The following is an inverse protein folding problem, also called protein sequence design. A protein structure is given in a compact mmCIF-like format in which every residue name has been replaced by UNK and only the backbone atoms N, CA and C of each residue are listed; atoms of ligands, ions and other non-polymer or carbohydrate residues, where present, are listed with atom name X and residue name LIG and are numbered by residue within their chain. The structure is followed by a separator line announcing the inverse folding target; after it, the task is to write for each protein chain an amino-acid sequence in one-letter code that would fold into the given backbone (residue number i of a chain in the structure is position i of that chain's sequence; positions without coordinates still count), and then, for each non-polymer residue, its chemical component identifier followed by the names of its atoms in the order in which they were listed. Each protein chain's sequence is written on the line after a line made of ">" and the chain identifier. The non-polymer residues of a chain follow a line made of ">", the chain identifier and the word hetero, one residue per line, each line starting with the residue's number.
data_IF_896866460781
#
_entry.id   IF_896866460781
#
_cell.length_a   1.000
_cell.length_b   1.000
_cell.length_c   1.000
_cell.angle_alpha   90.00
_cell.angle_beta   90.00
_cell.angle_gamma   90.00
#
_symmetry.space_group_name_H-M   'P 1'
#
loop_
_entity.id
_entity.type
_entity.pdbx_description
1 polymer ?
#
# COMPACT_ATOMS: atom_id res chain seq x y z
N UNK A 1 -17.61 -12.75 -23.85
CA UNK A 1 -16.86 -12.19 -22.28
C UNK A 1 -18.56 -11.66 -21.66
N UNK A 2 -18.13 -12.11 -20.57
CA UNK A 2 -19.59 -12.30 -20.14
C UNK A 2 -19.43 -10.25 -19.06
N UNK A 3 -20.46 -9.34 -19.82
CA UNK A 3 -20.33 -8.19 -19.72
C UNK A 3 -20.38 -8.01 -18.06
N UNK A 4 -19.60 -6.93 -17.65
CA UNK A 4 -19.11 -6.64 -16.24
C UNK A 4 -20.04 -5.93 -15.51
N UNK A 5 -21.87 -6.56 -15.99
CA UNK A 5 -23.07 -5.27 -15.35
C UNK A 5 -22.82 -5.30 -14.13
N UNK A 6 -23.17 -4.19 -13.42
CA UNK A 6 -22.93 -4.31 -11.56
C UNK A 6 -23.77 -2.68 -11.91
N UNK A 7 -24.77 -2.70 -10.76
CA UNK A 7 -25.68 -1.74 -10.47
C UNK A 7 -25.70 -1.31 -9.05
N UNK A 8 -26.29 0.00 -8.68
CA UNK A 8 -26.61 -0.29 -7.15
C UNK A 8 -27.36 -0.95 -6.58
N UNK A 9 -28.26 -1.33 -7.11
CA UNK A 9 -28.90 -2.83 -6.28
C UNK A 9 -27.83 -4.01 -5.99
N UNK A 10 -27.58 -4.35 -6.59
CA UNK A 10 -26.04 -5.24 -6.61
C UNK A 10 -25.33 -5.25 -5.45
N UNK A 11 -24.87 -3.62 -5.26
CA UNK A 11 -23.95 -2.80 -4.06
C UNK A 11 -25.16 -3.22 -2.85
N UNK A 12 -26.50 -2.85 -2.60
CA UNK A 12 -27.61 -3.14 -2.03
C UNK A 12 -27.37 -4.40 -1.32
N UNK A 13 -27.62 -5.12 -2.36
CA UNK A 13 -27.89 -6.83 -1.92
C UNK A 13 -26.37 -7.44 -1.58
N UNK A 14 -25.30 -6.80 -1.82
CA UNK A 14 -23.88 -7.34 -1.04
C UNK A 14 -23.82 -6.67 0.06
N UNK A 15 -24.72 -5.18 0.23
CA UNK A 15 -23.93 -4.77 2.02
C UNK A 15 -25.06 -5.53 2.78
N UNK A 16 -26.44 -5.96 2.63
CA UNK A 16 -26.95 -6.84 2.96
C UNK A 16 -26.52 -7.55 3.64
N UNK A 17 -26.02 -8.95 2.54
CA UNK A 17 -25.49 -9.90 2.67
C UNK A 17 -24.01 -9.86 3.63
N UNK A 18 -23.08 -8.60 3.47
CA UNK A 18 -22.00 -8.69 3.78
C UNK A 18 -22.03 -7.93 5.72
N UNK A 19 -22.94 -7.78 6.04
CA UNK A 19 -23.35 -6.71 7.45
C UNK A 19 -23.34 -7.88 8.45
N UNK A 20 -23.66 -9.38 8.34
CA UNK A 20 -23.31 -10.24 10.18
C UNK A 20 -21.82 -10.71 9.67
N UNK A 21 -21.39 -10.40 8.58
CA UNK A 21 -19.84 -11.30 8.51
C UNK A 21 -18.69 -10.28 8.61
N UNK A 22 -18.72 -8.95 8.03
CA UNK A 22 -17.58 -8.15 8.13
C UNK A 22 -17.26 -7.25 9.29
N UNK A 23 -16.22 -6.71 9.65
CA UNK A 23 -16.70 -5.15 10.01
C UNK A 23 -17.00 -3.97 9.86
N UNK A 24 -17.88 -3.27 10.10
CA UNK A 24 -18.14 -2.06 9.79
C UNK A 24 -16.69 -0.99 10.13
N UNK A 25 -16.33 -1.05 9.41
CA UNK A 25 -14.64 -0.05 9.88
C UNK A 25 -15.47 1.64 9.95
N UNK A 26 -14.07 2.33 11.21
CA UNK A 26 -14.51 3.01 11.34
C UNK A 26 -14.21 4.17 10.30
N UNK A 27 -14.99 5.52 10.16
CA UNK A 27 -14.72 6.56 9.40
C UNK A 27 -14.41 7.92 10.31
N UNK A 28 -13.07 8.07 10.81
CA UNK A 28 -12.66 9.32 11.57
C UNK A 28 -12.02 10.67 11.03
N UNK A 29 -12.30 11.37 11.61
CA UNK A 29 -11.36 12.89 11.06
C UNK A 29 -10.11 12.48 11.73
N UNK A 30 -9.12 12.91 11.02
CA UNK A 30 -7.67 13.63 11.07
C UNK A 30 -7.34 14.57 11.67
N UNK A 31 -7.68 15.01 13.04
CA UNK A 31 -7.21 16.51 13.28
C UNK A 31 -5.68 17.41 12.49
N UNK A 32 -4.96 16.27 12.92
CA UNK A 32 -3.63 16.50 12.40
C UNK A 32 -3.38 16.94 10.88
N UNK A 33 -4.03 15.96 10.35
CA UNK A 33 -4.13 16.41 8.87
C UNK A 33 -5.19 17.33 8.02
N UNK A 34 -6.03 17.49 9.14
CA UNK A 34 -7.44 18.69 8.35
C UNK A 34 -6.69 19.76 9.19
N UNK A 35 -5.58 20.32 9.88
CA UNK A 35 -4.94 21.25 10.07
C UNK A 35 -3.67 21.36 9.09
N UNK A 36 -2.94 20.55 8.52
CA UNK A 36 -2.25 20.90 8.10
C UNK A 36 -2.81 21.34 6.62
N UNK A 37 -4.01 20.32 5.99
CA UNK A 37 -4.53 20.64 4.60
C UNK A 37 -5.18 21.50 4.43
N UNK A 38 -5.70 22.17 5.67
CA UNK A 38 -6.78 23.55 5.58
C UNK A 38 -8.17 22.89 5.25
N UNK A 39 -8.59 22.13 5.38
CA UNK A 39 -9.71 20.92 5.53
C UNK A 39 -10.01 19.74 6.02
N UNK A 40 -11.53 19.23 6.53
CA UNK A 40 -11.75 18.10 6.86
C UNK A 40 -10.92 16.93 6.63
N UNK A 41 -9.95 16.21 6.82
CA UNK A 41 -9.54 14.82 6.37
C UNK A 41 -10.05 14.04 7.18
N UNK A 42 -10.94 12.91 6.91
CA UNK A 42 -11.16 12.03 7.50
C UNK A 42 -10.74 10.35 6.31
N UNK A 43 -10.36 9.47 7.69
CA UNK A 43 -10.09 8.19 7.26
C UNK A 43 -10.79 7.13 7.24
N UNK A 44 -11.33 6.26 6.14
CA UNK A 44 -11.73 5.08 6.26
C UNK A 44 -10.83 3.81 6.50
N UNK A 45 -10.88 3.30 7.73
CA UNK A 45 -9.63 2.34 7.76
C UNK A 45 -10.17 1.19 7.34
N UNK A 46 -10.32 0.44 5.88
CA UNK A 46 -10.40 -0.97 5.48
C UNK A 46 -9.16 -1.55 5.94
N UNK A 47 -7.70 -1.31 6.69
CA UNK A 47 -6.88 -1.64 6.89
C UNK A 47 -7.17 -2.56 8.02
N UNK A 48 -8.07 -2.22 9.12
CA UNK A 48 -9.09 -2.62 10.35
C UNK A 48 -10.05 -3.73 9.81
N UNK A 49 -9.95 -4.29 8.85
CA UNK A 49 -10.84 -5.20 8.24
C UNK A 49 -10.35 -6.48 8.59
N UNK A 50 -11.06 -7.98 8.87
CA UNK A 50 -10.92 -9.13 9.18
C UNK A 50 -9.61 -9.61 8.37
N UNK A 51 -9.67 -9.60 7.78
CA UNK A 51 -8.00 -9.63 7.05
C UNK A 51 -7.42 -9.06 6.30
N UNK A 52 -7.71 -7.45 7.60
CA UNK A 52 -6.13 -6.73 7.52
C UNK A 52 -6.89 -5.56 6.20
N UNK A 53 -7.44 -5.50 5.39
CA UNK A 53 -7.76 -5.60 4.04
C UNK A 53 -9.34 -5.70 3.40
N UNK A 54 -9.37 -4.50 2.76
CA UNK A 54 -11.05 -4.75 2.05
C UNK A 54 -11.14 -5.87 1.27
N UNK A 55 -10.73 -7.05 1.02
CA UNK A 55 -10.89 -7.83 0.20
C UNK A 55 -11.92 -9.21 0.55
N UNK A 56 -11.82 -9.27 1.66
CA UNK A 56 -13.12 -10.35 2.15
C UNK A 56 -14.28 -9.50 1.64
N UNK A 57 -14.58 -8.31 1.32
CA UNK A 57 -15.87 -7.86 1.52
C UNK A 57 -16.52 -8.60 -0.55
N UNK A 58 -15.23 -8.34 -1.50
CA UNK A 58 -15.92 -9.03 -2.75
C UNK A 58 -15.62 -10.49 -2.61
N UNK A 59 -14.77 -10.97 -2.06
CA UNK A 59 -14.42 -12.42 -1.79
C UNK A 59 -15.57 -13.40 -1.56
N UNK A 60 -16.36 -12.56 -0.23
CA UNK A 60 -17.65 -13.04 0.85
C UNK A 60 -18.52 -13.24 -0.41
N UNK A 61 -18.86 -11.79 -1.10
CA UNK A 61 -20.34 -11.74 -1.68
C UNK A 61 -19.99 -12.66 -2.95
N UNK A 62 -18.81 -12.68 -3.64
CA UNK A 62 -18.91 -13.55 -5.02
C UNK A 62 -18.77 -15.12 -4.37
N UNK A 63 -18.35 -15.84 -3.50
CA UNK A 63 -18.07 -16.87 -2.90
C UNK A 63 -19.88 -17.47 -2.54
N UNK A 64 -20.67 -16.35 -1.65
CA UNK A 64 -22.15 -16.84 -1.34
C UNK A 64 -23.14 -16.78 -2.47
N UNK A 65 -22.64 -16.23 -3.53
CA UNK A 65 -23.78 -15.61 -5.05
C UNK A 65 -23.21 -16.86 -5.74
N UNK A 66 -22.02 -18.13 -5.56
CA UNK A 66 -21.96 -19.33 -6.01
C UNK A 66 -23.22 -20.24 -6.07
N UNK A 67 -23.37 -20.98 -7.20
CA UNK A 67 -24.27 -22.13 -7.12
C UNK A 67 -23.88 -23.04 -5.85
N UNK A 68 -25.05 -24.06 -5.92
CA UNK A 68 -24.60 -25.51 -5.05
C UNK A 68 -23.45 -26.32 -5.80
N UNK A 69 -23.81 -26.29 -6.87
CA UNK A 69 -23.10 -27.33 -7.77
C UNK A 69 -21.64 -26.45 -7.94
N UNK A 70 -21.35 -24.86 -7.62
CA UNK A 70 -20.09 -24.29 -7.62
C UNK A 70 -19.86 -24.69 -6.28
N UNK A 71 -19.92 -23.94 -5.29
CA UNK A 71 -19.79 -24.34 -4.21
C UNK A 71 -19.90 -26.04 -3.82
N UNK A 72 -20.00 -26.58 -4.18
CA UNK A 72 -19.50 -28.21 -3.79
C UNK A 72 -18.10 -28.95 -4.54
N UNK A 73 -17.95 -27.80 -5.91
CA UNK A 73 -16.88 -28.08 -6.52
C UNK A 73 -15.88 -27.44 -5.71
N UNK A 74 -16.05 -26.15 -5.11
CA UNK A 74 -14.83 -25.36 -4.55
C UNK A 74 -14.60 -24.25 -5.37
N UNK A 75 -13.33 -22.83 -4.68
CA UNK A 75 -12.82 -21.90 -5.68
C UNK A 75 -11.60 -22.12 -5.65
N UNK A 76 -10.92 -21.31 -6.21
CA UNK A 76 -9.46 -21.10 -7.00
C UNK A 76 -9.18 -19.71 -7.01
N UNK A 77 -8.08 -19.57 -6.58
CA UNK A 77 -7.37 -17.96 -7.08
C UNK A 77 -5.81 -18.04 -6.50
N UNK A 78 -5.16 -16.91 -7.54
CA UNK A 78 -3.83 -17.16 -7.52
C UNK A 78 -3.80 -15.42 -6.75
N UNK A 79 -3.37 -15.86 -5.94
CA UNK A 79 -2.59 -14.59 -4.73
C UNK A 79 -1.29 -14.60 -3.74
N UNK A 80 -0.86 -13.93 -4.01
CA UNK A 80 0.44 -14.24 -2.49
C UNK A 80 -0.33 -12.83 -1.42
N UNK A 81 -1.17 -12.50 -1.97
CA UNK A 81 -1.46 -10.81 -0.86
C UNK A 81 -2.68 -11.19 -0.01
N UNK A 82 -3.66 -10.09 -0.23
CA UNK A 82 -4.99 -9.76 0.56
C UNK A 82 -6.15 -10.49 0.06
N UNK A 83 -5.78 -10.15 -1.71
CA UNK A 83 -6.94 -11.23 -2.27
C UNK A 83 -7.04 -12.77 -1.50
N UNK A 84 -5.78 -13.31 -1.59
CA UNK A 84 -5.29 -14.58 -1.10
C UNK A 84 -6.16 -15.20 0.55
N UNK A 85 -6.03 -13.99 1.35
CA UNK A 85 -6.34 -14.24 2.79
C UNK A 85 -7.87 -14.06 2.42
N UNK A 86 -8.46 -13.33 1.81
CA UNK A 86 -10.08 -12.74 1.74
C UNK A 86 -10.97 -13.75 1.22
N UNK A 87 -10.14 -14.29 0.15
CA UNK A 87 -10.69 -15.77 -0.30
C UNK A 87 -10.57 -17.35 0.32
N UNK A 88 -9.73 -17.00 1.03
CA UNK A 88 -8.93 -17.85 2.03
C UNK A 88 -10.30 -17.66 3.25
N UNK A 89 -10.57 -17.13 3.91
CA UNK A 89 -11.63 -16.61 5.13
C UNK A 89 -12.87 -16.55 4.63
N UNK A 90 -13.49 -16.11 3.30
CA UNK A 90 -14.90 -16.07 3.03
C UNK A 90 -15.13 -17.46 2.39
N UNK A 91 -13.90 -18.47 2.06
CA UNK A 91 -14.86 -19.82 1.82
C UNK A 91 -14.62 -20.62 2.87
N UNK A 92 -13.89 -20.05 4.18
CA UNK A 92 -14.19 -20.92 5.15
C UNK A 92 -15.25 -20.65 5.98
N UNK A 93 -15.57 -19.22 5.91
CA UNK A 93 -17.35 -18.86 6.63
C UNK A 93 -18.04 -19.42 5.54
N UNK A 94 -18.24 -19.76 4.40
CA UNK A 94 -19.18 -19.91 3.40
C UNK A 94 -19.22 -21.41 3.35
N UNK A 95 -18.85 -22.32 4.59
CA UNK A 95 -18.25 -23.88 3.97
C UNK A 95 -17.62 -24.47 2.52
N UNK A 96 -16.92 -23.59 1.93
CA UNK A 96 -16.80 -23.74 0.78
C UNK A 96 -15.01 -24.57 0.86
N UNK A 97 -14.18 -25.32 -0.14
CA UNK A 97 -13.15 -25.42 -0.34
C UNK A 97 -12.40 -24.36 -0.95
N UNK A 98 -11.27 -23.86 -0.69
CA UNK A 98 -10.63 -22.85 -1.61
C UNK A 98 -9.02 -23.15 -1.50
N UNK A 99 -8.59 -23.20 -2.73
CA UNK A 99 -7.23 -23.67 -2.90
C UNK A 99 -6.79 -22.20 -3.58
N UNK A 100 -5.67 -21.85 -3.20
CA UNK A 100 -5.12 -20.48 -3.26
C UNK A 100 -3.34 -21.19 -3.80
N UNK A 101 -3.30 -20.51 -5.26
CA UNK A 101 -1.81 -21.22 -6.20
C UNK A 101 -1.04 -19.58 -5.47
N UNK A 102 0.05 -19.92 -5.01
CA UNK A 102 0.97 -19.02 -4.98
C UNK A 102 2.55 -18.68 -5.59
N UNK A 103 3.03 -18.19 -6.15
CA UNK A 103 4.55 -18.40 -6.42
C UNK A 103 5.57 -18.71 -5.35
N UNK A 104 6.40 -19.89 -5.75
CA UNK A 104 7.45 -20.85 -4.61
C UNK A 104 8.18 -19.06 -4.16
N UNK A 105 8.19 -18.47 -4.37
CA UNK A 105 9.41 -17.18 -4.08
C UNK A 105 8.19 -16.39 -2.66
N UNK A 106 6.67 -16.94 -2.54
CA UNK A 106 5.69 -15.79 -2.10
C UNK A 106 6.50 -16.08 -0.10
N UNK A 107 6.40 -15.12 0.23
CA UNK A 107 6.53 -14.84 1.77
C UNK A 107 6.02 -15.75 2.80
N UNK A 108 6.75 -16.44 3.67
CA UNK A 108 6.27 -17.77 4.59
C UNK A 108 5.04 -16.56 5.23
N UNK A 109 5.47 -15.51 6.02
CA UNK A 109 4.32 -14.95 6.67
C UNK A 109 3.03 -15.00 5.48
N UNK A 110 2.52 -14.41 4.76
CA UNK A 110 1.78 -14.39 3.77
C UNK A 110 1.29 -15.89 3.59
N UNK A 111 1.83 -17.13 2.99
CA UNK A 111 1.65 -18.70 3.27
C UNK A 111 1.10 -18.94 4.09
N UNK A 112 1.51 -18.89 5.77
CA UNK A 112 1.23 -19.08 6.98
C UNK A 112 -0.35 -17.90 7.24
N UNK A 113 -0.39 -17.10 6.63
CA UNK A 113 -1.66 -16.41 7.37
C UNK A 113 -2.55 -16.90 6.67
N UNK A 114 -2.27 -17.52 5.27
CA UNK A 114 -3.72 -17.94 4.02
C UNK A 114 -4.15 -19.28 4.50
N UNK A 115 -3.11 -19.69 4.79
CA UNK A 115 -3.86 -21.48 6.04
C UNK A 115 -3.67 -21.07 7.28
N UNK A 116 -3.96 -20.42 7.99
CA UNK A 116 -5.13 -19.52 9.00
C UNK A 116 -6.22 -19.22 8.81
N UNK A 117 -6.79 -18.67 7.51
CA UNK A 117 -7.96 -18.55 7.45
C UNK A 117 -8.69 -19.64 6.89
N UNK A 118 -7.81 -21.04 6.33
CA UNK A 118 -8.62 -21.71 6.36
C UNK A 118 -8.22 -22.55 4.64
N UNK A 119 -6.99 -21.63 3.73
CA UNK A 119 -6.92 -21.89 2.78
C UNK A 119 -5.80 -23.04 2.56
N UNK A 120 -6.11 -23.85 0.91
CA UNK A 120 -5.41 -24.87 1.03
C UNK A 120 -4.26 -24.04 -0.17
N UNK A 121 -3.04 -23.85 -0.33
CA UNK A 121 -2.15 -23.00 -0.60
C UNK A 121 -0.81 -24.50 -1.45
N UNK A 122 -1.16 -23.77 -2.37
CA UNK A 122 -0.23 -24.48 -3.57
C UNK A 122 0.88 -23.64 -4.33
N UNK A 123 1.97 -23.98 -4.11
CA UNK A 123 3.44 -23.20 -4.21
C UNK A 123 3.55 -23.75 -6.02
N UNK A 124 3.72 -22.99 -7.00
CA UNK A 124 3.63 -22.86 -8.08
C UNK A 124 4.27 -21.56 -8.70
N UNK A 125 5.59 -22.20 -9.19
CA UNK A 125 5.75 -21.13 -10.67
C UNK A 125 7.01 -20.24 -9.86
N UNK A 126 7.90 -19.84 -10.48
CA UNK A 126 8.98 -18.21 -9.45
C UNK A 126 8.02 -16.87 -9.72
N UNK A 127 7.16 -16.83 -10.52
CA UNK A 127 6.21 -15.20 -10.93
C UNK A 127 4.79 -15.35 -10.64
N UNK A 128 3.90 -14.30 -10.62
CA UNK A 128 2.65 -14.28 -10.43
C UNK A 128 2.35 -15.31 -11.68
N UNK A 129 2.64 -14.36 -13.00
CA UNK A 129 2.01 -14.92 -13.63
C UNK A 129 1.60 -16.39 -14.14
N UNK A 130 3.01 -17.56 -13.51
CA UNK A 130 2.74 -19.24 -13.28
C UNK A 130 1.90 -19.62 -12.50
N UNK A 131 1.37 -18.70 -11.46
CA UNK A 131 1.16 -19.38 -10.44
C UNK A 131 -0.80 -19.29 -10.69
N UNK A 132 -0.97 -17.74 -11.81
CA UNK A 132 -1.88 -17.52 -12.40
C UNK A 132 -2.53 -18.73 -13.11
N UNK A 133 -1.27 -19.47 -14.38
CA UNK A 133 -1.54 -19.84 -14.91
C UNK A 133 -1.94 -21.34 -14.80
N UNK A 134 -1.35 -21.79 -13.54
CA UNK A 134 -1.66 -22.60 -12.73
C UNK A 134 -3.09 -22.86 -12.57
N UNK A 135 -3.71 -21.80 -11.79
CA UNK A 135 -4.94 -21.48 -11.12
C UNK A 135 -5.79 -21.64 -12.38
N UNK A 136 -5.29 -21.41 -13.58
CA UNK A 136 -6.53 -21.31 -14.67
C UNK A 136 -6.40 -22.85 -15.17
N UNK A 137 -5.43 -23.80 -15.31
CA UNK A 137 -5.48 -25.00 -14.95
C UNK A 137 -6.10 -25.78 -14.25
N UNK A 138 -6.12 -25.27 -13.28
CA UNK A 138 -6.99 -26.09 -12.11
C UNK A 138 -8.37 -26.01 -12.05
N UNK A 139 -8.93 -24.58 -12.76
CA UNK A 139 -10.26 -24.02 -13.06
C UNK A 139 -11.29 -24.96 -13.84
N UNK A 140 -10.08 -25.25 -14.83
CA UNK A 140 -10.12 -26.43 -16.27
C UNK A 140 -10.39 -27.94 -16.00
N UNK A 141 -9.86 -28.34 -15.22
CA UNK A 141 -9.27 -29.77 -14.77
C UNK A 141 -10.42 -30.08 -13.67
N UNK A 142 -10.27 -29.31 -12.70
CA UNK A 142 -10.68 -29.81 -11.27
C UNK A 142 -12.59 -28.98 -11.01
N UNK A 143 -12.67 -28.15 -12.22
CA UNK A 143 -13.90 -27.55 -12.15
C UNK A 143 -14.50 -26.56 -10.94
N UNK A 144 -13.05 -26.08 -10.79
CA UNK A 144 -13.40 -24.75 -9.55
C UNK A 144 -13.78 -23.60 -10.29
N UNK A 145 -14.35 -22.46 -9.61
CA UNK A 145 -14.53 -21.73 -9.69
C UNK A 145 -13.09 -20.50 -9.65
N UNK A 146 -12.94 -19.55 -10.71
CA UNK A 146 -12.01 -18.99 -10.33
C UNK A 146 -12.56 -17.58 -9.49
N UNK A 147 -11.88 -17.17 -8.51
CA UNK A 147 -12.19 -15.95 -7.99
C UNK A 147 -11.08 -14.95 -8.15
N UNK A 148 -11.25 -14.35 -9.01
CA UNK A 148 -11.03 -13.02 -9.55
C UNK A 148 -10.72 -11.53 -8.52
N UNK A 149 -9.47 -11.14 -8.70
CA UNK A 149 -9.37 -10.25 -7.49
C UNK A 149 -10.00 -8.80 -7.97
N UNK A 150 -10.22 -8.49 -9.13
CA UNK A 150 -10.96 -7.08 -9.08
C UNK A 150 -12.43 -7.23 -10.61
N UNK A 151 -11.60 -8.17 -11.26
CA UNK A 151 -12.71 -8.37 -12.83
C UNK A 151 -13.62 -9.32 -12.37
N UNK A 152 -14.82 -9.26 -11.21
CA UNK A 152 -15.63 -10.07 -11.37
C UNK A 152 -16.68 -9.19 -10.58
N UNK A 153 -17.94 -9.14 -11.15
CA UNK A 153 -19.26 -8.43 -10.97
C UNK A 153 -19.34 -8.32 -9.35
N UNK A 154 -19.43 -9.34 -8.90
CA UNK A 154 -19.58 -9.47 -7.40
C UNK A 154 -18.49 -9.25 -6.15
N UNK A 155 -17.29 -9.26 -6.93
CA UNK A 155 -16.00 -8.89 -6.44
C UNK A 155 -16.58 -6.99 -6.97
N UNK A 156 -16.63 -6.74 -7.53
CA UNK A 156 -17.04 -5.16 -7.68
C UNK A 156 -17.99 -4.65 -6.60
N UNK A 157 -19.57 -5.49 -6.68
CA UNK A 157 -20.40 -5.16 -6.26
C UNK A 157 -20.00 -4.98 -4.60
N UNK A 158 -19.46 -6.38 -4.15
CA UNK A 158 -18.49 -6.19 -2.22
C UNK A 158 -18.45 -4.96 -2.03
N UNK A 159 -17.05 -4.48 -2.87
CA UNK A 159 -16.02 -3.69 -2.62
C UNK A 159 -17.27 -2.29 -2.47
N UNK A 160 -17.91 -2.20 -3.24
CA UNK A 160 -18.97 -1.12 -3.72
C UNK A 160 -19.72 -0.67 -2.02
N UNK A 161 -19.48 -1.87 -1.41
CA UNK A 161 -20.16 -1.17 -0.06
C UNK A 161 -19.51 -0.45 0.69
N UNK A 162 -18.18 0.06 0.75
CA UNK A 162 -17.48 0.85 1.11
C UNK A 162 -18.39 2.44 0.85
N UNK A 163 -18.79 2.63 -0.46
CA UNK A 163 -19.18 3.56 -0.80
C UNK A 163 -20.01 4.03 0.05
N UNK A 164 -21.59 2.94 0.33
CA UNK A 164 -22.85 2.97 1.04
C UNK A 164 -22.55 3.54 2.57
N UNK A 165 -21.02 2.84 2.98
CA UNK A 165 -20.83 2.83 4.28
C UNK A 165 -20.19 4.09 4.26
N UNK A 166 -19.44 5.37 3.89
CA UNK A 166 -19.18 6.42 3.66
C UNK A 166 -20.00 7.30 3.60
N UNK A 167 -20.66 7.37 2.66
CA UNK A 167 -22.10 8.00 2.46
C UNK A 167 -23.03 7.74 3.91
N UNK A 168 -23.66 6.92 4.81
CA UNK A 168 -23.79 6.89 6.02
C UNK A 168 -22.85 7.48 6.88
N UNK A 169 -21.78 7.26 7.12
CA UNK A 169 -21.01 7.84 7.94
C UNK A 169 -20.44 9.11 8.11
N UNK A 170 -20.02 9.76 6.40
CA UNK A 170 -19.86 11.14 6.16
C UNK A 170 -20.72 11.70 5.23
N UNK A 171 -22.24 11.82 5.30
CA UNK A 171 -23.31 12.34 4.34
C UNK A 171 -22.78 13.44 3.78
N UNK A 172 -21.89 14.13 4.45
CA UNK A 172 -21.77 16.13 3.55
C UNK A 172 -20.32 15.39 2.83
N UNK A 173 -19.67 14.35 2.66
CA UNK A 173 -18.39 13.98 1.93
C UNK A 173 -18.19 14.76 0.17
N UNK A 174 -17.07 15.81 0.15
CA UNK A 174 -17.38 16.07 -0.93
C UNK A 174 -16.55 15.17 -1.94
N UNK A 175 -15.49 14.52 -1.72
CA UNK A 175 -14.26 13.88 -2.37
C UNK A 175 -14.27 12.48 -1.40
N UNK A 176 -13.94 11.34 -2.51
CA UNK A 176 -12.85 9.87 -1.99
C UNK A 176 -12.19 9.99 -2.35
N UNK A 177 -10.89 9.50 -2.04
CA UNK A 177 -9.50 9.17 -2.35
C UNK A 177 -9.30 7.56 -2.17
N UNK A 178 -9.45 6.91 -3.48
CA UNK A 178 -9.21 5.51 -3.68
C UNK A 178 -8.04 5.05 -4.42
N UNK A 179 -7.19 4.37 -3.55
CA UNK A 179 -6.15 3.51 -4.28
C UNK A 179 -6.36 2.23 -5.48
N UNK A 180 -5.97 2.57 -6.75
CA UNK A 180 -6.34 1.72 -7.83
C UNK A 180 -4.92 0.92 -8.03
N UNK A 181 -5.22 -0.61 -8.23
CA UNK A 181 -4.39 -1.19 -9.06
C UNK A 181 -5.39 -1.93 -10.33
N UNK A 182 -6.04 -3.31 -10.35
CA UNK A 182 -6.68 -3.58 -10.96
C UNK A 182 -8.34 -2.82 -11.30
N UNK A 183 -8.71 -1.80 -10.20
CA UNK A 183 -9.01 -0.92 -10.08
C UNK A 183 -10.97 -1.48 -9.89
N UNK A 184 -10.82 -2.74 -9.71
CA UNK A 184 -12.24 -3.35 -9.06
C UNK A 184 -13.24 -2.78 -7.41
N UNK A 185 -11.65 -1.76 -6.82
CA UNK A 185 -12.04 -1.22 -5.79
C UNK A 185 -12.72 0.31 -5.89
N UNK A 186 -12.08 0.98 -6.76
CA UNK A 186 -13.24 2.15 -7.33
C UNK A 186 -13.60 2.06 -7.92
N UNK A 187 -13.93 1.13 -8.91
CA UNK A 187 -15.00 0.89 -9.55
C UNK A 187 -16.04 0.70 -8.67
N UNK A 188 -16.26 -0.34 -7.64
CA UNK A 188 -17.38 -0.79 -6.72
C UNK A 188 -17.83 1.09 -6.06
N UNK A 189 -17.22 1.58 -5.38
CA UNK A 189 -17.37 2.98 -4.68
C UNK A 189 -17.62 3.89 -5.32
N UNK A 190 -16.71 4.05 -6.78
CA UNK A 190 -17.79 5.74 -7.32
C UNK A 190 -18.88 4.85 -7.94
N UNK A 191 -19.13 3.75 -8.53
CA UNK A 191 -20.51 3.68 -8.45
C UNK A 191 -21.36 3.64 -7.38
N UNK A 192 -20.91 3.17 -6.39
CA UNK A 192 -22.21 3.26 -5.37
C UNK A 192 -22.73 5.08 -5.00
N UNK A 193 -21.37 5.58 -4.98
CA UNK A 193 -21.48 7.47 -4.10
C UNK A 193 -21.86 7.83 -5.34
N UNK A 194 -21.31 7.66 -7.02
CA UNK A 194 -22.17 8.37 -7.89
C UNK A 194 -23.45 8.57 -8.14
N UNK A 195 -23.59 7.05 -8.26
CA UNK A 195 -25.57 7.13 -8.10
C UNK A 195 -26.20 7.74 -7.13
N UNK A 196 -25.75 7.71 -5.91
CA UNK A 196 -26.54 8.03 -5.13
C UNK A 196 -26.36 9.62 -4.16
N UNK A 197 -24.64 9.65 -4.59
CA UNK A 197 -24.35 11.14 -4.42
C UNK A 197 -23.28 11.76 -5.39
N UNK A 198 -23.95 12.12 -6.80
CA UNK A 198 -23.13 12.89 -7.94
C UNK A 198 -22.60 13.79 -7.45
N UNK A 199 -22.79 14.60 -6.73
CA UNK A 199 -21.94 15.72 -6.86
C UNK A 199 -20.44 15.68 -6.19
N UNK A 200 -19.90 14.22 -5.41
CA UNK A 200 -19.65 13.96 -4.67
C UNK A 200 -17.84 13.46 -5.68
N UNK A 201 -16.78 13.69 -5.61
CA UNK A 201 -15.86 13.88 -6.62
C UNK A 201 -14.95 12.38 -6.30
N UNK A 202 -14.39 11.65 -7.21
CA UNK A 202 -13.63 10.32 -6.80
C UNK A 202 -12.26 10.57 -7.56
N UNK A 203 -11.35 10.56 -6.79
CA UNK A 203 -10.40 10.68 -7.03
C UNK A 203 -9.20 9.49 -6.45
N UNK A 204 -8.51 8.77 -7.93
CA UNK A 204 -7.65 7.72 -8.27
C UNK A 204 -6.79 7.98 -7.90
N UNK A 205 -5.96 6.99 -6.76
CA UNK A 205 -4.48 6.98 -7.02
C UNK A 205 -3.53 5.48 -7.36
N UNK A 206 -2.56 6.02 -8.36
CA UNK A 206 -1.77 4.79 -8.74
C UNK A 206 -0.08 4.65 -8.30
N UNK A 207 0.79 3.37 -8.32
CA UNK A 207 2.17 3.65 -8.12
C UNK A 207 2.59 4.16 -9.43
N UNK A 208 3.39 5.33 -9.58
CA UNK A 208 4.11 5.81 -10.94
C UNK A 208 4.77 4.56 -11.60
N UNK A 209 5.16 3.29 -10.49
CA UNK A 209 5.54 2.14 -11.24
C UNK A 209 4.61 2.00 -12.12
N UNK A 210 3.54 1.58 -11.86
CA UNK A 210 2.28 1.30 -12.68
C UNK A 210 1.59 2.01 -12.79
N UNK A 211 1.47 2.89 -14.20
CA UNK A 211 0.48 3.91 -13.67
C UNK A 211 -0.09 3.64 -15.14
N UNK A 212 -1.02 2.30 -15.27
CA UNK A 212 -1.59 2.04 -16.51
C UNK A 212 -2.34 2.52 -16.69
N UNK A 213 -3.70 2.74 -15.92
CA UNK A 213 -5.01 3.02 -15.48
C UNK A 213 -5.04 4.58 -15.84
N UNK A 214 -4.00 5.76 -15.33
CA UNK A 214 -3.68 6.61 -15.29
C UNK A 214 -3.48 7.43 -16.48
N UNK A 215 -2.56 6.57 -17.12
CA UNK A 215 -2.56 6.74 -18.69
C UNK A 215 -3.27 6.65 -19.17
N UNK A 216 -4.09 5.23 -19.39
CA UNK A 216 -5.26 5.26 -20.19
C UNK A 216 -6.59 6.35 -19.80
N UNK A 217 -6.55 6.64 -19.01
CA UNK A 217 -7.38 7.87 -18.39
C UNK A 217 -7.30 9.38 -18.77
N UNK A 218 -5.81 9.35 -19.11
CA UNK A 218 -5.47 10.63 -19.85
C UNK A 218 -4.68 10.62 -21.42
N UNK A 219 -5.95 9.77 -21.54
CA UNK A 219 -5.31 9.40 -23.32
C UNK A 219 -3.61 9.12 -23.63
N UNK A 220 -3.13 8.59 -22.99
CA UNK A 220 -1.89 8.77 -22.99
C UNK A 220 -1.37 7.01 -23.46
N UNK A 221 -0.71 6.87 -24.43
CA UNK A 221 0.10 5.16 -24.45
C UNK A 221 0.42 4.93 -23.17
N UNK A 222 -0.16 3.48 -23.13
CA UNK A 222 0.04 2.50 -22.04
C UNK A 222 1.58 2.01 -21.92
N UNK A 223 2.42 2.68 -21.18
CA UNK A 223 3.68 1.99 -20.93
C UNK A 223 4.42 1.97 -19.67
N UNK A 224 4.70 1.15 -19.26
CA UNK A 224 5.45 0.44 -18.17
C UNK A 224 7.24 0.90 -18.59
N UNK A 225 7.32 1.48 -17.22
CA UNK A 225 9.06 2.22 -17.32
C UNK A 225 10.17 1.09 -16.80
N UNK A 226 9.30 -0.14 -16.77
CA UNK A 226 10.02 -1.23 -16.59
C UNK A 226 9.95 -2.54 -16.62
N UNK A 227 10.28 -3.85 -17.00
CA UNK A 227 9.68 -4.94 -17.01
C UNK A 227 9.68 -5.78 -15.53
N UNK A 228 10.89 -5.23 -14.98
CA UNK A 228 10.82 -5.42 -13.19
C UNK A 228 10.02 -4.02 -12.54
N UNK A 229 8.87 -4.66 -12.20
CA UNK A 229 8.23 -4.16 -11.06
C UNK A 229 8.87 -3.78 -9.76
N UNK A 230 9.43 -2.80 -8.83
CA UNK A 230 9.61 -3.14 -7.37
C UNK A 230 9.06 -1.66 -6.70
N UNK A 231 8.18 -2.28 -6.54
CA UNK A 231 7.12 -0.98 -5.48
C UNK A 231 6.76 -1.45 -3.97
N UNK A 232 6.79 -0.98 -3.01
CA UNK A 232 6.13 -0.96 -1.69
C UNK A 232 4.20 -1.15 -1.80
N UNK A 233 3.83 -0.96 -3.27
CA UNK A 233 2.58 -0.95 -3.22
C UNK A 233 2.56 -2.02 -4.02
N UNK A 234 2.43 -3.01 -3.88
CA UNK A 234 2.38 -4.46 -4.31
C UNK A 234 1.09 -5.22 -4.50
N UNK A 235 0.26 -4.71 -3.58
CA UNK A 235 -1.04 -4.76 -3.95
C UNK A 235 -2.17 -4.15 -4.95
N UNK A 236 -1.32 -3.03 -5.68
CA UNK A 236 -1.82 -2.17 -6.60
C UNK A 236 -0.86 -2.03 -7.69
N UNK A 237 0.32 -2.78 -7.90
CA UNK A 237 1.38 -3.27 -8.89
C UNK A 237 0.72 -4.14 -10.19
N UNK A 238 -0.48 -3.44 -10.68
CA UNK A 238 -1.06 -3.78 -12.02
C UNK A 238 -0.41 -3.34 -13.61
N UNK A 239 0.34 -4.38 -13.96
CA UNK A 239 0.98 -4.18 -15.20
C UNK A 239 0.22 -3.55 -16.24
N UNK A 240 -1.01 -3.91 -16.64
CA UNK A 240 -1.97 -3.75 -17.73
C UNK A 240 -3.40 -3.69 -17.36
N UNK A 241 -3.84 -2.65 -17.10
CA UNK A 241 -5.12 -1.74 -17.04
C UNK A 241 -6.08 -2.78 -17.46
N UNK A 242 -7.09 -3.14 -16.95
CA UNK A 242 -8.52 -4.05 -17.82
C UNK A 242 -9.20 -2.88 -18.52
N UNK A 243 -9.30 -3.24 -19.80
CA UNK A 243 -10.16 -2.10 -21.03
C UNK A 243 -11.71 -1.94 -20.37
N UNK A 244 -11.97 -3.14 -20.03
CA UNK A 244 -13.64 -3.29 -19.74
C UNK A 244 -13.88 -2.50 -18.20
N UNK A 245 -12.54 -2.63 -17.14
CA UNK A 245 -13.22 -1.80 -16.04
C UNK A 245 -12.86 -0.16 -16.36
N UNK A 246 -12.20 -0.40 -16.95
CA UNK A 246 -12.11 1.33 -17.43
C UNK A 246 -13.16 2.39 -18.50
N UNK A 247 -13.93 1.11 -19.35
CA UNK A 247 -14.73 1.71 -19.79
C UNK A 247 -15.57 1.76 -19.34
N UNK A 248 -16.44 0.68 -18.56
CA UNK A 248 -17.38 0.79 -17.77
C UNK A 248 -18.02 1.42 -16.10
N UNK A 249 -16.73 1.47 -15.91
CA UNK A 249 -16.86 2.45 -14.16
C UNK A 249 -15.69 3.79 -14.32
N UNK A 250 -14.69 3.73 -14.57
CA UNK A 250 -13.34 4.70 -14.64
C UNK A 250 -13.57 5.67 -14.94
N UNK A 251 -13.93 5.60 -16.88
CA UNK A 251 -13.74 6.86 -17.15
C UNK A 251 -15.47 7.36 -17.01
N UNK A 252 -16.43 6.89 -16.61
CA UNK A 252 -18.06 7.33 -16.11
C UNK A 252 -17.62 7.48 -14.93
N UNK A 253 -17.59 7.48 -14.05
CA UNK A 253 -17.34 7.67 -12.39
C UNK A 253 -15.96 8.00 -11.23
N UNK A 254 -15.13 8.48 -12.14
CA UNK A 254 -13.65 8.73 -11.88
C UNK A 254 -13.76 10.24 -12.14
N UNK A 255 -13.39 10.66 -11.44
CA UNK A 255 -12.74 12.59 -11.91
C UNK A 255 -11.67 13.23 -12.20
N UNK A 256 -10.74 12.07 -11.62
CA UNK A 256 -9.69 12.38 -11.85
C UNK A 256 -8.49 11.15 -11.66
N UNK A 257 -7.24 10.79 -11.92
CA UNK A 257 -6.37 10.03 -11.24
C UNK A 257 -4.86 10.49 -11.21
N UNK A 258 -4.53 10.57 -10.02
CA UNK A 258 -2.67 11.06 -9.98
C UNK A 258 -1.79 9.64 -9.37
N UNK A 259 -1.00 9.86 -9.96
CA UNK A 259 0.13 8.99 -9.50
C UNK A 259 1.26 8.98 -8.08
N UNK A 260 1.93 8.43 -7.33
CA UNK A 260 2.45 8.63 -6.43
C UNK A 260 3.75 7.54 -6.63
N UNK A 261 5.04 8.04 -5.88
CA UNK A 261 6.43 7.41 -5.79
C UNK A 261 6.12 6.60 -4.81
N UNK A 262 7.29 5.68 -4.42
CA UNK A 262 7.52 4.54 -2.99
C UNK A 262 7.79 5.93 -2.15
N UNK A 263 8.79 6.71 -2.18
CA UNK A 263 8.95 7.90 -1.17
C UNK A 263 8.04 8.80 -0.69
N UNK A 264 6.68 8.87 -1.78
CA UNK A 264 5.85 9.67 -1.26
C UNK A 264 4.81 8.44 -0.50
N UNK A 265 4.61 7.37 -0.61
CA UNK A 265 4.23 6.57 -0.04
C UNK A 265 4.87 5.96 1.34
N UNK A 266 6.20 5.93 1.16
CA UNK A 266 6.62 5.53 2.53
C UNK A 266 6.64 6.81 3.44
N UNK A 267 6.71 8.10 3.14
CA UNK A 267 5.97 9.17 4.02
C UNK A 267 5.06 9.33 4.40
N UNK A 268 3.94 8.60 3.59
CA UNK A 268 2.67 8.58 3.71
C UNK A 268 2.29 7.84 5.01
N UNK A 269 3.11 6.36 5.02
CA UNK A 269 2.79 5.38 5.66
C UNK A 269 3.60 5.42 7.33
N UNK A 270 4.50 6.30 7.24
CA UNK A 270 5.42 7.38 8.19
C UNK A 270 4.51 8.18 8.96
N UNK A 271 3.49 9.00 8.56
CA UNK A 271 2.72 9.94 8.57
C UNK A 271 1.52 9.29 9.78
N UNK A 272 0.89 8.19 8.68
CA UNK A 272 -0.26 7.25 9.57
C UNK A 272 0.22 6.83 10.53
N UNK A 273 1.49 5.95 11.36
CA UNK A 273 1.93 5.48 12.17
C UNK A 273 2.16 6.55 13.15
N UNK A 274 2.89 7.71 13.34
CA UNK A 274 3.45 8.33 14.04
C UNK A 274 2.01 9.38 14.52
N UNK A 275 1.06 9.66 13.76
CA UNK A 275 0.24 10.85 13.78
C UNK A 275 -1.66 10.20 13.88
N UNK A 276 -1.57 9.28 13.50
CA UNK A 276 -2.93 8.51 12.99
C UNK A 276 -2.79 6.97 14.38
N UNK A 277 -1.95 6.87 14.44
CA UNK A 277 -0.76 5.51 15.40
C UNK A 277 -1.83 3.60 14.34
N UNK A 278 -1.71 4.27 13.12
CA UNK A 278 -2.31 3.19 12.36
C UNK A 278 -1.36 2.58 11.46
N UNK A 279 -1.28 1.14 11.07
CA UNK A 279 -0.44 0.87 10.28
C UNK A 279 -1.01 0.32 8.87
N UNK A 280 -0.29 0.55 7.75
CA UNK A 280 -0.89 0.44 6.45
C UNK A 280 0.36 0.04 5.78
N UNK A 281 -0.40 -0.74 4.97
CA UNK A 281 0.54 -1.51 3.42
C UNK A 281 0.67 -0.36 2.68
N UNK A 282 2.00 -0.56 1.83
CA UNK A 282 2.09 0.36 0.64
C UNK A 282 1.03 0.90 -0.11
N UNK A 283 0.41 -0.03 -0.34
CA UNK A 283 -1.03 -0.15 -1.58
C UNK A 283 -2.52 0.61 -0.23
N UNK A 284 -2.17 0.65 0.50
CA UNK A 284 -2.82 0.95 1.66
C UNK A 284 -2.88 2.73 1.96
N UNK A 285 -1.51 2.78 2.21
CA UNK A 285 -1.09 4.28 2.59
C UNK A 285 -1.01 5.23 0.92
N UNK A 286 -1.09 4.77 0.00
CA UNK A 286 -1.20 5.42 -1.52
C UNK A 286 -2.49 6.39 -1.63
N UNK A 287 -3.45 6.19 -1.22
CA UNK A 287 -4.57 7.32 -1.09
C UNK A 287 -4.44 8.28 -0.58
N UNK A 288 -3.32 8.21 0.74
CA UNK A 288 -3.17 9.54 1.95
C UNK A 288 -1.62 9.53 0.49
N UNK A 289 -0.93 9.02 0.53
CA UNK A 289 0.20 9.78 -0.27
C UNK A 289 -0.07 10.58 -1.43
N UNK A 290 -1.22 10.31 -2.11
CA UNK A 290 -1.98 11.18 -2.99
C UNK A 290 -2.27 12.42 -2.44
N UNK A 291 -3.32 12.89 -1.39
CA UNK A 291 -3.24 13.75 -0.50
C UNK A 291 -2.26 14.73 -0.15
N UNK A 292 -1.08 13.97 0.13
CA UNK A 292 -0.50 14.87 1.08
C UNK A 292 0.51 15.34 -0.81
N UNK A 293 0.63 15.34 -1.73
CA UNK A 293 1.33 15.51 -2.71
C UNK A 293 0.38 15.88 -3.85
N UNK A 294 -0.39 15.67 -4.14
CA UNK A 294 -1.39 17.02 -5.32
C UNK A 294 -2.73 17.37 -4.71
N UNK A 295 -1.52 18.52 -5.56
CA UNK A 295 -3.23 20.01 -5.36
C UNK A 295 -4.33 19.94 -6.13
N UNK A 296 -5.55 18.47 -5.64
CA UNK A 296 -6.80 18.85 -6.56
C UNK A 296 -7.73 19.46 -5.63
N UNK A 297 -8.96 20.00 -6.80
CA UNK A 297 -9.92 20.37 -5.85
C UNK A 297 -10.79 18.98 -5.19
N UNK A 298 -10.39 18.95 -4.10
CA UNK A 298 -11.09 17.95 -3.05
C UNK A 298 -12.19 18.08 -1.82
N UNK A 299 -12.76 19.67 -2.25
CA UNK A 299 -13.57 20.38 -1.23
C UNK A 299 -13.27 20.44 0.09
N UNK A 300 -14.07 20.24 1.33
CA UNK A 300 -14.13 20.39 2.44
C UNK A 300 -14.11 19.67 2.55
N UNK A 301 -14.58 18.10 3.07
CA UNK A 301 -14.60 17.42 3.64
C UNK A 301 -14.14 15.87 2.60
N UNK A 302 -12.83 15.75 2.84
CA UNK A 302 -12.69 14.39 1.99
C UNK A 302 -11.99 13.58 2.82
N UNK A 303 -12.45 12.49 1.90
CA UNK A 303 -12.70 10.85 2.59
C UNK A 303 -11.47 10.18 2.05
N UNK A 304 -10.55 9.69 2.72
CA UNK A 304 -9.49 8.97 1.93
C UNK A 304 -9.26 7.37 2.58
N UNK A 305 -9.37 6.89 1.69
CA UNK A 305 -9.32 5.08 1.93
C UNK A 305 -8.18 4.58 2.22
N UNK A 306 -8.25 4.04 3.47
CA UNK A 306 -6.82 3.09 3.73
C UNK A 306 -7.06 1.60 3.66
N UNK A 307 -6.66 1.45 2.28
CA UNK A 307 -7.14 -0.17 1.75
C UNK A 307 -6.60 -1.22 2.53
N UNK A 308 -5.63 -1.21 2.96
CA UNK A 308 -5.08 -2.23 3.64
C UNK A 308 -3.75 -2.39 4.32
N UNK A 309 -3.29 -2.87 5.28
CA UNK A 309 -2.65 -2.92 6.83
C UNK A 309 -1.33 -4.26 6.55
N UNK A 310 -1.78 -5.37 5.73
CA UNK A 310 -0.94 -6.26 5.43
C UNK A 310 0.53 -6.08 5.44
N UNK A 311 1.36 -5.35 6.05
CA UNK A 311 2.54 -5.02 5.75
C UNK A 311 3.71 -5.88 6.18
N UNK A 312 4.88 -6.12 5.49
CA UNK A 312 6.08 -6.84 5.89
C UNK A 312 6.94 -5.93 6.85
N UNK A 313 7.11 -6.51 8.32
CA UNK A 313 8.08 -5.90 9.10
C UNK A 313 8.90 -5.66 8.43
N UNK A 314 9.25 -6.35 8.03
CA UNK A 314 11.48 -5.44 7.75
C UNK A 314 10.96 -4.56 6.21
N UNK A 315 9.60 -4.40 5.68
CA UNK A 315 9.31 -3.34 4.98
C UNK A 315 9.02 -1.64 5.45
N UNK A 316 8.54 -2.09 6.97
CA UNK A 316 7.63 -1.54 7.83
C UNK A 316 9.70 -0.70 8.60
N UNK A 317 10.26 -1.12 8.81
CA UNK A 317 11.81 -0.93 9.67
C UNK A 317 12.18 -0.08 8.61
N UNK A 318 12.25 -0.50 7.34
CA UNK A 318 13.07 0.48 6.06
C UNK A 318 12.48 1.68 6.14
N UNK A 319 11.06 1.63 6.04
CA UNK A 319 10.20 2.55 5.93
C UNK A 319 10.10 3.93 6.81
N UNK A 320 10.60 3.23 7.83
CA UNK A 320 10.91 3.82 9.40
C UNK A 320 12.05 4.67 9.15
N UNK A 321 13.47 4.26 9.21
CA UNK A 321 14.39 4.67 9.00
C UNK A 321 14.56 5.73 8.20
N UNK A 322 14.04 5.54 6.65
CA UNK A 322 13.99 6.07 5.49
C UNK A 322 13.51 7.53 6.34
N UNK A 323 12.08 7.39 6.42
CA UNK A 323 11.63 8.63 6.86
C UNK A 323 11.99 9.50 8.24
N UNK A 324 12.92 9.05 9.27
CA UNK A 324 13.34 9.56 10.12
C UNK A 324 15.10 10.82 9.46
N UNK A 325 15.45 9.54 8.57
CA UNK A 325 16.51 10.39 7.61
C UNK A 325 16.23 11.54 7.04
N UNK A 326 15.25 11.55 6.60
CA UNK A 326 14.33 12.62 5.72
C UNK A 326 14.01 13.51 6.20
N UNK A 327 13.51 13.44 7.95
CA UNK A 327 13.16 14.47 8.65
C UNK A 327 14.56 14.97 9.60
N UNK A 328 15.78 14.62 9.25
CA UNK A 328 17.21 15.00 10.22
C UNK A 328 17.18 14.65 11.01
N UNK A 329 16.26 13.34 11.70
CA UNK A 329 16.45 12.35 12.78
C UNK A 329 17.25 11.54 12.78
N UNK A 330 17.42 10.83 11.65
CA UNK A 330 18.85 9.94 11.73
C UNK A 330 19.86 10.08 10.82
N UNK A 331 20.84 10.51 10.60
CA UNK A 331 21.97 10.62 9.89
C UNK A 331 23.24 9.39 9.68
N UNK A 332 23.76 9.42 8.90
CA UNK A 332 24.75 8.07 8.37
C UNK A 332 25.62 9.10 7.69
N UNK A 333 26.82 9.48 8.53
CA UNK A 333 27.85 10.28 8.04
C UNK A 333 29.12 9.53 8.07
N UNK A 334 29.90 9.54 7.04
CA UNK A 334 30.97 9.10 6.63
C UNK A 334 31.86 10.00 6.76
N UNK A 335 33.50 10.07 7.49
CA UNK A 335 34.40 11.13 8.23
C UNK A 335 35.77 10.10 7.76
N UNK A 336 36.94 10.79 6.77
CA UNK A 336 37.89 11.05 6.81
C UNK A 336 38.79 11.66 7.89
N UNK A 337 39.87 10.76 8.27
CA UNK A 337 40.76 11.74 9.67
C UNK A 337 41.79 10.91 9.42
N UNK A 338 43.17 11.65 9.88
CA UNK A 338 44.01 10.97 10.12
C UNK A 338 44.46 9.60 10.84
N UNK A 339 44.82 8.21 10.63
CA UNK A 339 45.14 7.55 11.82
C UNK A 339 45.84 7.55 12.46
N UNK A 340 45.71 8.38 13.49
CA UNK A 340 46.09 8.82 15.00
C UNK A 340 45.38 9.05 16.11
N UNK A 341 46.25 7.80 17.58
CA UNK A 341 45.35 7.68 18.70
C UNK A 341 44.61 9.08 19.26
N UNK A 342 43.63 9.13 19.61
CA UNK A 342 42.99 10.21 20.17
C UNK A 342 41.61 11.21 18.69
N UNK A 343 41.69 10.68 17.75
CA UNK A 343 41.23 11.26 16.61
C UNK A 343 39.72 10.75 16.77
N UNK A 344 39.00 9.43 16.75
CA UNK A 344 38.02 9.13 17.45
C UNK A 344 37.38 10.01 18.65
N UNK A 345 38.34 9.44 19.34
CA UNK A 345 37.31 10.15 20.77
C UNK A 345 37.33 11.79 20.31
N UNK A 346 38.38 12.82 20.15
CA UNK A 346 37.53 14.13 19.46
C UNK A 346 36.47 14.02 18.30
N UNK A 347 36.21 13.42 17.29
CA UNK A 347 35.27 13.03 16.66
C UNK A 347 33.69 12.76 17.63
N UNK A 348 34.05 11.75 18.58
CA UNK A 348 32.69 11.40 19.30
C UNK A 348 32.23 12.24 20.25
N UNK A 349 33.42 13.38 21.11
CA UNK A 349 33.65 14.36 21.73
C UNK A 349 32.46 15.43 21.18
N UNK A 350 32.42 16.01 19.70
CA UNK A 350 31.95 16.66 18.68
C UNK A 350 30.60 16.38 18.83
N UNK A 351 30.31 15.33 18.47
CA UNK A 351 29.24 14.61 18.17
C UNK A 351 27.96 14.48 19.62
N UNK A 352 28.87 14.70 20.74
CA UNK A 352 28.24 14.34 22.29
C UNK A 352 27.97 16.16 22.57
N UNK A 353 28.77 16.74 22.18
CA UNK A 353 28.71 18.25 22.82
C UNK A 353 27.37 18.90 21.53
N UNK A 354 26.85 18.24 20.86
CA UNK A 354 26.17 18.64 20.06
C UNK A 354 24.24 17.80 20.42
N UNK A 355 25.14 17.16 21.23
CA UNK A 355 23.80 16.07 21.68
C UNK A 355 23.18 15.55 21.17
N UNK A 356 23.92 15.09 19.99
CA UNK A 356 23.26 13.48 19.45
C UNK A 356 23.94 12.10 19.39
N UNK A 357 22.81 11.01 20.00
CA UNK A 357 23.11 10.06 20.65
C UNK A 357 23.87 9.49 19.21
N UNK A 358 25.00 8.11 19.46
CA UNK A 358 25.56 7.47 18.16
C UNK A 358 24.86 5.88 18.65
N UNK A 359 24.38 5.72 17.33
CA UNK A 359 24.02 4.25 17.29
C UNK A 359 24.52 3.56 16.73
N UNK A 360 25.82 3.99 16.08
CA UNK A 360 26.49 2.73 15.72
C UNK A 360 27.85 3.63 14.77
N UNK A 361 29.06 2.79 15.39
CA UNK A 361 30.65 3.04 14.84
C UNK A 361 31.03 2.43 14.10
N UNK A 362 31.85 2.50 12.82
CA UNK A 362 31.87 1.42 11.66
C UNK A 362 33.63 2.26 11.49
N UNK A 363 34.78 1.46 12.43
CA UNK A 363 36.05 2.33 12.00
C UNK A 363 36.97 1.40 10.85
N UNK A 364 36.84 1.94 9.69
CA UNK A 364 37.33 1.17 8.49
C UNK A 364 39.38 1.91 8.05
N UNK A 365 39.80 1.26 8.23
CA UNK A 365 41.16 1.26 7.96
C UNK A 365 41.61 0.94 6.68
N UNK A 366 41.20 -0.05 6.12
CA UNK A 366 41.47 -0.76 4.98
C UNK A 366 40.28 0.19 4.25
N UNK A 367 40.18 0.88 3.36
CA UNK A 367 38.86 1.75 2.80
C UNK A 367 39.65 1.88 1.71
N UNK A 368 39.73 1.40 0.21
CA UNK A 368 40.09 1.50 -0.77
C UNK A 368 40.17 3.15 -1.29
N UNK A 369 41.53 3.68 -1.64
CA UNK A 369 41.56 5.07 -2.59
C UNK A 369 41.90 6.05 -1.32
N UNK A 370 42.15 5.86 0.08
CA UNK A 370 42.48 6.39 1.37
C UNK A 370 43.96 6.86 1.01
N UNK A 371 44.55 7.39 1.81
CA UNK A 371 45.82 7.41 1.67
C UNK A 371 46.20 6.56 2.74
N UNK A 372 47.90 5.88 2.80
CA UNK A 372 47.89 5.05 4.32
C UNK A 372 48.11 5.55 5.29
N UNK A 373 47.81 6.47 5.53
CA UNK A 373 47.54 7.72 6.91
C UNK A 373 46.76 8.12 7.56
N UNK A 374 45.62 7.77 6.68
CA UNK A 374 43.85 7.91 6.71
C UNK A 374 43.63 7.30 7.11
N UNK A 375 42.45 7.03 7.49
CA UNK A 375 41.05 6.15 7.25
C UNK A 375 39.96 7.03 8.05
N UNK A 376 38.49 6.24 7.42
CA UNK A 376 37.19 6.29 7.25
C UNK A 376 36.50 5.76 8.53
N UNK A 377 35.28 6.39 9.15
CA UNK A 377 34.50 6.50 10.20
C UNK A 377 33.44 6.57 9.87
N UNK A 378 32.76 5.62 9.67
CA UNK A 378 31.23 5.75 9.63
C UNK A 378 30.16 6.01 10.75
N UNK A 379 29.59 6.94 10.91
CA UNK A 379 28.59 7.22 12.19
C UNK A 379 27.35 6.79 11.67
N UNK A 380 26.35 6.37 12.58
CA UNK A 380 24.95 6.16 11.97
C UNK A 380 24.46 7.13 13.37
N UNK A 381 23.89 8.07 13.41
CA UNK A 381 23.59 9.26 14.80
C UNK A 381 22.14 8.88 14.45
N UNK A 382 21.73 9.29 15.62
CA UNK A 382 20.00 9.87 16.22
C UNK A 382 20.70 11.30 16.36
N UNK A 383 19.37 12.14 15.45
CA UNK A 383 19.74 13.42 15.75
C UNK A 383 18.58 14.42 15.54
N UNK A 384 17.94 14.92 15.78
CA UNK A 384 16.84 16.05 16.27
C UNK A 384 16.84 17.04 14.84
N UNK A 385 17.68 17.25 14.11
CA UNK A 385 17.55 18.02 12.89
C UNK A 385 18.73 18.31 12.10
N UNK A 386 17.86 18.77 11.17
CA UNK A 386 19.47 18.90 9.71
C UNK A 386 20.27 20.56 10.42
N UNK A 387 19.67 20.78 11.35
CA UNK A 387 20.81 22.23 11.62
C UNK A 387 21.62 21.36 12.50
N UNK A 388 21.58 20.61 13.66
CA UNK A 388 21.73 19.91 14.69
C UNK A 388 22.95 19.44 13.69
N UNK A 389 23.22 18.55 12.14
CA UNK A 389 23.80 17.60 11.45
C UNK A 389 24.60 18.41 10.96
N UNK A 390 24.36 19.97 10.32
CA UNK A 390 25.31 20.64 9.83
C UNK A 390 26.32 20.90 11.07
N UNK A 391 26.21 21.37 11.81
CA UNK A 391 27.04 21.45 13.28
C UNK A 391 27.84 21.00 13.53
N UNK A 392 27.81 19.62 13.64
CA UNK A 392 27.99 18.02 13.93
C UNK A 392 29.33 18.55 12.99
N UNK A 393 28.96 18.64 11.51
CA UNK A 393 29.68 18.69 10.24
C UNK A 393 30.94 19.66 10.35
N UNK A 394 30.22 21.12 10.25
CA UNK A 394 31.09 22.12 10.56
C UNK A 394 32.21 21.80 11.97
N UNK A 395 31.53 21.36 12.73
CA UNK A 395 32.83 20.77 13.77
C UNK A 395 33.62 19.79 13.76
N UNK A 396 33.29 18.55 12.80
CA UNK A 396 34.52 17.37 12.63
C UNK A 396 35.44 18.43 11.82
N UNK A 397 34.74 19.17 10.67
CA UNK A 397 36.03 19.80 9.60
C UNK A 397 36.83 20.78 10.39
N UNK A 398 36.46 21.58 11.32
CA UNK A 398 37.28 22.69 12.60
C UNK A 398 38.21 21.93 13.28
N UNK A 399 38.42 20.41 13.15
CA UNK A 399 39.46 19.42 14.32
C UNK A 399 40.33 18.88 12.39
N UNK A 400 39.95 19.11 11.37
CA UNK A 400 40.91 18.43 9.84
C UNK A 400 40.38 17.81 9.70
N UNK A 401 38.79 16.68 10.14
CA UNK A 401 38.30 15.85 9.50
C UNK A 401 37.45 16.45 8.39
N UNK A 402 37.41 15.35 7.14
CA UNK A 402 36.51 15.38 5.81
C UNK A 402 35.21 14.85 6.09
N UNK A 403 34.08 15.46 5.94
CA UNK A 403 33.08 14.58 5.86
C UNK A 403 32.86 14.17 4.14
N UNK A 404 33.34 13.12 4.10
CA UNK A 404 32.61 12.68 3.08
C UNK A 404 31.51 12.47 2.25
N UNK A 405 30.40 12.06 2.96
CA UNK A 405 28.64 12.25 2.46
C UNK A 405 28.06 12.30 4.06
N UNK A 406 26.87 12.49 4.28
CA UNK A 406 26.08 12.84 4.86
C UNK A 406 24.44 12.36 4.26
N UNK A 407 23.59 11.18 4.85
CA UNK A 407 22.89 11.09 4.42
C UNK A 407 21.47 11.21 5.35
#
# INVERSE_FOLDING_TARGET
>A
MSSLKVDISDIQKAHGLLKPVIKQTDLDLSLSASELYGRNVYLKFENTQRTGSFKIRGAYNKIMNLSIEEKGRGVVASSAGNHAQGVALSSKLAGVRSVIVMPETAPLNKISATRYYGGEVILKGEIYDDAYEYAKELEKKEGYTFVHPYQDPYVIAGQGTIGLEILTQLPDVDSVIVPIGGGGLISGISLAIKTLKPTCKIFGVQSNQTPGMSQLFKHQPAELKSNRITTIADGIAIKRPSPEIYSQFISKYVDDIVTVSDDEIAEAIVYLVERMKTVTEGSGAAGFAGLMNHKLDYGKNVCVLLCGGNIDLNIVAKVIERGQIKRGRLAKMSVVVEDMPGNLQKLTQIIAAEKANILEVNHDRLTYGLSLRETRIDFFLETNSFDQIKRIEAGIEKIGGKVLRTV
#
